data_IF_386335663229
#
_entry.id   IF_386335663229
#
_cell.length_a   1.000
_cell.length_b   1.000
_cell.length_c   1.000
_cell.angle_alpha   90.00
_cell.angle_beta   90.00
_cell.angle_gamma   90.00
#
_symmetry.space_group_name_H-M   'P 1'
#
loop_
_entity.id
_entity.type
_entity.pdbx_description
1 polymer ?
#
# COMPACT_ATOMS: atom_id res chain seq x y z
N UNK A 1 -9.21 -7.49 5.36
CA UNK A 1 -8.36 -6.37 5.15
C UNK A 1 -8.44 -4.88 5.86
N UNK A 2 -8.77 -4.77 6.75
CA UNK A 2 -8.78 -3.37 7.33
C UNK A 2 -7.73 -3.51 8.39
N UNK A 3 -7.79 -4.53 9.40
CA UNK A 3 -6.62 -4.26 9.91
C UNK A 3 -5.16 -4.53 9.23
N UNK A 4 -5.21 -5.30 7.94
CA UNK A 4 -3.50 -5.03 7.21
C UNK A 4 -3.68 -3.52 6.78
N UNK A 5 -4.63 -2.83 6.53
CA UNK A 5 -4.58 -1.50 6.49
C UNK A 5 -3.94 -0.29 7.32
N UNK A 6 -4.57 -0.70 8.79
CA UNK A 6 -4.15 -0.24 9.74
C UNK A 6 -2.78 -0.56 9.93
N UNK A 7 -2.35 -1.65 9.97
CA UNK A 7 -0.81 -2.31 10.19
C UNK A 7 -0.33 -1.46 9.46
N UNK A 8 -0.58 -1.62 8.02
CA UNK A 8 0.56 -0.55 6.89
C UNK A 8 0.63 0.92 7.43
N UNK A 9 -0.72 1.61 7.34
CA UNK A 9 -0.74 3.17 7.95
C UNK A 9 0.49 3.34 9.35
N UNK A 10 0.33 2.51 10.49
CA UNK A 10 1.31 2.35 11.17
C UNK A 10 2.52 2.62 10.83
N UNK A 11 2.70 1.54 10.14
CA UNK A 11 4.44 1.21 9.24
C UNK A 11 4.80 2.58 8.84
N UNK A 12 3.87 2.96 7.96
CA UNK A 12 3.76 4.77 7.73
C UNK A 12 4.06 5.62 8.66
N UNK A 13 3.43 5.35 9.44
CA UNK A 13 3.57 6.88 10.31
C UNK A 13 4.57 6.73 11.27
N UNK A 14 5.43 5.52 11.46
CA UNK A 14 6.68 5.24 12.04
C UNK A 14 8.06 5.94 10.91
N UNK A 15 7.64 5.48 9.69
CA UNK A 15 8.35 5.99 8.80
C UNK A 15 8.72 7.47 8.17
N UNK A 16 7.38 7.80 8.29
CA UNK A 16 7.04 9.45 8.02
C UNK A 16 7.68 10.27 9.44
N UNK A 17 7.25 9.77 10.86
CA UNK A 17 7.45 10.63 11.83
C UNK A 17 9.58 10.49 11.73
N UNK A 18 9.75 9.09 11.05
CA UNK A 18 11.34 9.25 11.42
C UNK A 18 12.21 9.81 10.50
N UNK A 19 11.34 10.20 8.94
CA UNK A 19 11.94 11.16 8.26
C UNK A 19 11.93 12.89 8.84
N UNK A 20 10.94 13.62 9.59
CA UNK A 20 10.48 14.34 9.97
C UNK A 20 11.63 15.10 11.55
N UNK A 21 11.82 13.68 12.29
CA UNK A 21 13.05 13.50 13.03
C UNK A 21 14.18 13.56 12.98
N UNK A 22 14.59 12.83 11.51
CA UNK A 22 16.37 13.15 10.92
C UNK A 22 16.37 14.19 10.34
N UNK A 23 15.24 14.73 9.48
CA UNK A 23 15.15 16.43 8.21
C UNK A 23 15.55 17.11 9.91
N UNK A 24 15.05 17.44 10.68
CA UNK A 24 15.12 18.54 11.98
C UNK A 24 16.92 18.54 12.62
N UNK A 25 17.42 17.10 12.54
CA UNK A 25 18.58 16.77 13.28
C UNK A 25 19.59 16.74 12.35
N UNK A 26 19.50 16.45 10.84
CA UNK A 26 20.34 17.14 9.98
C UNK A 26 20.47 18.88 9.86
N UNK A 27 19.30 19.20 9.56
CA UNK A 27 19.04 21.04 9.74
C UNK A 27 19.98 21.38 10.92
N UNK A 28 19.74 20.74 12.28
CA UNK A 28 20.78 21.14 13.32
C UNK A 28 22.22 21.40 13.02
N UNK A 29 22.35 20.27 12.74
CA UNK A 29 24.13 20.22 12.51
C UNK A 29 24.75 20.73 11.33
N UNK A 30 23.72 20.92 10.22
CA UNK A 30 24.66 21.15 9.11
C UNK A 30 24.00 22.55 8.21
N UNK A 31 22.96 22.95 8.63
CA UNK A 31 22.27 23.68 8.73
C UNK A 31 21.08 23.79 7.59
N UNK A 32 20.36 24.76 7.43
CA UNK A 32 19.17 24.74 6.17
C UNK A 32 19.59 24.42 5.04
N UNK A 33 20.42 24.95 4.19
CA UNK A 33 21.21 24.87 2.84
C UNK A 33 20.90 23.38 2.29
N UNK A 34 20.91 22.35 3.52
CA UNK A 34 21.11 20.92 3.33
C UNK A 34 20.21 20.29 2.83
N UNK A 35 19.48 20.84 2.79
CA UNK A 35 17.38 20.29 2.78
C UNK A 35 17.18 20.18 1.44
N UNK A 36 16.85 19.35 0.57
CA UNK A 36 16.63 19.32 -0.64
C UNK A 36 15.39 19.88 -1.37
N UNK A 37 14.20 19.17 -0.05
CA UNK A 37 12.78 20.05 -0.43
C UNK A 37 13.13 22.08 -0.15
N UNK A 38 12.56 22.20 -1.53
CA UNK A 38 12.69 24.21 -1.38
C UNK A 38 11.66 24.13 -0.05
N UNK A 39 10.70 23.44 0.01
CA UNK A 39 9.51 24.05 0.74
C UNK A 39 9.31 23.79 2.15
N UNK A 40 10.18 22.65 2.67
CA UNK A 40 10.83 22.16 3.81
C UNK A 40 11.83 23.37 4.31
N UNK A 41 12.90 23.67 3.78
CA UNK A 41 14.09 24.94 3.81
C UNK A 41 13.14 25.69 4.01
N UNK A 42 12.77 26.33 3.36
CA UNK A 42 12.09 27.89 3.19
C UNK A 42 11.17 27.99 4.93
N UNK A 43 10.49 26.37 5.66
CA UNK A 43 9.64 26.73 6.44
C UNK A 43 10.59 26.91 7.55
N UNK A 44 12.02 25.50 7.96
CA UNK A 44 13.13 25.87 8.24
C UNK A 44 13.09 26.93 9.20
N UNK A 45 13.66 27.60 7.46
CA UNK A 45 14.46 29.34 7.75
C UNK A 45 13.50 30.29 8.47
N UNK A 46 12.23 30.16 7.76
CA UNK A 46 11.80 31.46 8.21
C UNK A 46 10.99 30.93 10.05
N UNK A 47 10.28 29.97 10.05
CA UNK A 47 10.15 29.68 11.50
C UNK A 47 9.78 28.15 11.71
N UNK A 48 11.04 27.64 12.47
CA UNK A 48 10.93 26.34 12.28
C UNK A 48 9.63 25.44 12.86
N UNK A 49 8.98 26.46 14.11
CA UNK A 49 7.37 25.57 14.33
C UNK A 49 6.28 25.23 13.34
N UNK A 50 6.51 26.37 11.39
CA UNK A 50 5.56 25.77 10.91
C UNK A 50 6.00 24.73 10.22
N UNK A 51 7.02 24.07 10.32
CA UNK A 51 7.35 22.66 10.20
C UNK A 51 6.22 21.42 10.59
N UNK A 52 6.22 21.44 11.68
CA UNK A 52 5.23 20.68 12.38
C UNK A 52 3.73 20.85 11.92
N UNK A 53 3.42 22.05 11.77
CA UNK A 53 1.91 22.27 11.23
C UNK A 53 1.92 21.86 9.88
N UNK A 54 2.76 22.26 8.86
CA UNK A 54 2.97 21.51 7.70
C UNK A 54 3.17 19.98 7.45
N UNK A 55 3.79 19.08 8.46
CA UNK A 55 3.30 17.76 8.56
C UNK A 55 2.28 17.28 9.10
N UNK A 56 1.54 18.04 9.78
CA UNK A 56 0.44 17.69 10.41
C UNK A 56 -0.65 17.63 9.15
N UNK A 57 -0.68 18.70 8.66
CA UNK A 57 -1.12 19.04 7.41
C UNK A 57 -1.64 17.63 6.06
N UNK A 58 -0.19 17.46 5.80
CA UNK A 58 0.74 16.22 5.42
C UNK A 58 -0.16 15.17 5.58
N UNK A 59 0.03 14.59 6.74
CA UNK A 59 -0.20 13.64 7.77
C UNK A 59 -2.00 13.38 7.44
N UNK A 60 -2.63 14.67 7.73
CA UNK A 60 -3.78 14.69 7.38
C UNK A 60 -4.78 14.63 6.24
N UNK A 61 -3.89 15.03 4.98
CA UNK A 61 -3.67 15.08 4.08
C UNK A 61 -3.90 13.57 3.26
N UNK A 62 -2.98 12.96 3.67
CA UNK A 62 -2.66 11.30 3.30
C UNK A 62 -4.18 10.46 4.36
N UNK A 63 -4.19 10.64 5.55
CA UNK A 63 -5.14 10.17 6.05
C UNK A 63 -6.93 9.96 5.44
N UNK A 64 -6.83 11.44 4.55
CA UNK A 64 -8.11 11.68 4.12
C UNK A 64 -7.91 11.18 2.48
N UNK A 65 -6.84 11.01 1.93
CA UNK A 65 -6.74 10.17 0.96
C UNK A 65 -7.06 8.72 1.18
N UNK A 66 -6.18 8.29 2.24
CA UNK A 66 -7.10 6.49 2.50
C UNK A 66 -8.39 6.37 3.02
N UNK A 67 -8.96 6.87 3.57
CA UNK A 67 -10.14 7.21 3.93
C UNK A 67 -11.49 7.04 2.70
N UNK A 68 -10.92 7.98 1.64
CA UNK A 68 -11.71 8.25 0.33
C UNK A 68 -11.51 7.06 -0.45
N UNK A 69 -10.42 6.64 -0.40
CA UNK A 69 -10.01 5.25 -1.18
C UNK A 69 -10.45 4.00 -0.56
N UNK A 70 -10.55 4.11 0.26
CA UNK A 70 -11.35 3.05 1.24
C UNK A 70 -13.21 3.16 0.77
N UNK A 71 -13.36 3.59 0.00
CA UNK A 71 -15.11 3.67 -0.07
C UNK A 71 -15.04 2.85 -1.49
N UNK A 72 -13.61 2.93 -2.18
CA UNK A 72 -13.71 1.90 -3.42
C UNK A 72 -13.46 0.42 -3.13
N UNK A 73 -13.69 -0.27 -3.15
CA UNK A 73 -13.92 -2.05 -3.38
C UNK A 73 -12.75 -1.96 -4.09
N UNK A 74 -11.23 -3.12 -3.23
CA UNK A 74 -10.54 -3.78 -3.75
C UNK A 74 -9.55 -3.60 -2.81
N UNK A 75 -8.00 -3.92 -2.87
CA UNK A 75 -6.76 -3.49 -2.81
C UNK A 75 -6.01 -1.95 -2.41
N UNK A 76 -6.35 -1.03 -3.39
CA UNK A 76 -5.75 -0.25 -4.15
C UNK A 76 -5.63 0.72 -3.15
N UNK A 77 -6.37 1.06 -1.81
CA UNK A 77 -5.92 1.88 -1.12
C UNK A 77 -4.48 1.33 -0.07
N UNK A 78 -4.01 -0.32 -0.17
CA UNK A 78 -3.22 -0.75 0.48
C UNK A 78 -2.11 -0.72 -0.51
N UNK A 79 -2.02 -0.56 -2.00
CA UNK A 79 -0.82 -0.80 -3.07
C UNK A 79 -0.44 1.28 -2.69
N UNK A 80 -1.37 1.91 -2.27
CA UNK A 80 -0.96 3.53 -2.73
C UNK A 80 -0.10 3.48 -1.10
N UNK A 81 -0.68 3.13 -0.05
CA UNK A 81 -0.25 3.14 1.03
C UNK A 81 1.37 2.44 1.08
N UNK A 82 1.82 1.16 0.27
CA UNK A 82 2.90 0.55 0.15
C UNK A 82 4.14 1.32 -0.67
N UNK A 83 3.15 2.44 -1.71
CA UNK A 83 3.84 3.24 -2.31
C UNK A 83 4.57 4.63 -1.91
N UNK A 84 3.81 5.04 -0.70
CA UNK A 84 4.48 5.60 0.31
C UNK A 84 5.72 4.99 1.06
N UNK A 85 5.21 4.25 1.74
CA UNK A 85 6.47 3.48 2.82
C UNK A 85 7.39 3.52 2.19
N UNK A 86 7.53 3.10 0.88
CA UNK A 86 8.45 3.00 0.38
C UNK A 86 9.17 4.24 -0.48
N UNK A 87 8.73 5.41 -0.46
CA UNK A 87 9.13 6.45 -0.47
C UNK A 87 9.70 7.43 0.72
N UNK A 88 8.89 7.41 1.96
CA UNK A 88 9.79 7.31 3.26
C UNK A 88 10.69 6.81 3.75
N UNK A 89 10.39 5.46 3.23
CA UNK A 89 11.63 4.79 3.58
C UNK A 89 12.84 5.14 2.80
N UNK A 90 13.34 5.29 1.99
CA UNK A 90 14.08 6.07 0.91
C UNK A 90 14.47 7.62 1.35
N UNK A 91 13.29 8.43 1.86
CA UNK A 91 13.93 9.80 2.69
C UNK A 91 14.70 9.61 3.86
N UNK A 92 13.86 8.42 4.64
CA UNK A 92 14.59 8.21 5.65
C UNK A 92 16.04 7.49 6.13
N UNK A 93 16.28 6.68 4.90
CA UNK A 93 17.76 6.24 4.48
C UNK A 93 18.63 7.66 4.06
N UNK A 94 18.01 8.32 3.01
CA UNK A 94 18.85 9.14 2.75
C UNK A 94 19.21 10.69 3.50
N UNK A 95 18.27 11.02 4.57
CA UNK A 95 18.32 11.60 5.68
C UNK A 95 19.40 10.75 7.32
N UNK A 96 18.83 10.11 7.17
CA UNK A 96 20.10 8.81 7.93
C UNK A 96 21.52 9.00 7.54
N UNK A 97 21.77 8.38 6.25
CA UNK A 97 23.04 8.48 5.64
C UNK A 97 23.71 9.96 5.97
N UNK A 98 22.86 11.00 5.10
CA UNK A 98 23.75 12.45 5.40
C UNK A 98 24.06 13.25 7.47
N UNK A 99 23.11 12.57 7.86
CA UNK A 99 23.42 12.62 9.46
C UNK A 99 24.64 11.96 10.21
N UNK A 100 24.37 10.83 9.66
CA UNK A 100 25.70 9.99 9.92
C UNK A 100 27.19 10.45 9.87
N UNK A 101 26.97 10.51 8.51
CA UNK A 101 27.90 11.14 7.49
C UNK A 101 29.02 12.13 7.95
N UNK A 102 27.88 13.52 8.63
CA UNK A 102 28.34 14.28 9.12
C UNK A 102 28.73 14.39 10.55
N UNK A 103 28.36 13.73 11.45
CA UNK A 103 28.40 13.48 12.51
C UNK A 103 29.41 12.21 13.43
N UNK A 104 29.32 11.19 12.44
CA UNK A 104 29.79 9.83 12.93
C UNK A 104 31.13 9.45 12.11
N UNK A 105 31.66 9.22 11.73
CA UNK A 105 33.23 8.78 11.49
C UNK A 105 32.88 7.13 11.55
N UNK A 106 31.89 6.76 10.86
CA UNK A 106 32.09 5.30 10.60
C UNK A 106 31.54 4.18 11.84
N UNK A 107 30.44 4.82 12.03
CA UNK A 107 30.00 4.06 13.84
C UNK A 107 29.41 2.54 12.94
N UNK A 108 29.29 1.93 14.03
CA UNK A 108 28.42 0.38 13.75
C UNK A 108 26.83 0.28 13.53
N UNK A 109 26.32 1.54 14.51
CA UNK A 109 25.01 1.93 14.66
C UNK A 109 24.23 2.75 12.62
N UNK A 110 25.45 2.90 12.29
CA UNK A 110 25.21 3.41 10.43
C UNK A 110 24.66 1.69 10.05
N UNK A 111 25.88 0.66 10.16
CA UNK A 111 25.87 -0.63 9.89
C UNK A 111 24.85 -1.16 9.76
N UNK A 112 24.05 -1.00 11.65
CA UNK A 112 22.90 -1.89 11.82
C UNK A 112 21.51 -1.12 11.02
N UNK A 113 21.61 0.74 10.96
CA UNK A 113 20.53 0.81 10.59
C UNK A 113 20.01 0.81 8.95
N UNK A 114 21.45 1.23 8.23
CA UNK A 114 21.52 0.97 6.74
C UNK A 114 21.02 -0.68 6.22
N UNK A 115 21.59 -2.08 7.27
CA UNK A 115 21.08 -3.14 7.29
C UNK A 115 19.41 -3.01 7.35
N UNK A 116 18.88 -2.82 8.32
CA UNK A 116 17.84 -2.75 8.88
C UNK A 116 16.95 -1.97 7.42
N UNK A 117 17.41 -0.89 6.72
CA UNK A 117 16.88 -0.34 5.96
C UNK A 117 16.74 -1.45 4.45
N UNK A 118 17.72 -2.16 3.93
CA UNK A 118 17.78 -2.57 3.35
C UNK A 118 16.79 -4.31 3.51
N UNK A 119 16.92 -4.88 5.05
CA UNK A 119 15.69 -5.89 5.27
C UNK A 119 14.28 -5.40 4.99
N UNK A 120 14.24 -3.93 5.10
CA UNK A 120 12.80 -3.68 5.58
C UNK A 120 12.16 -3.72 3.94
N UNK A 121 13.18 -2.92 2.81
CA UNK A 121 12.60 -3.08 1.72
C UNK A 121 12.61 -4.68 0.94
N UNK A 122 13.61 -5.17 1.26
CA UNK A 122 13.29 -6.95 0.44
C UNK A 122 12.17 -7.15 1.48
N UNK A 123 11.81 -7.33 2.20
CA UNK A 123 10.58 -7.73 3.07
C UNK A 123 9.36 -6.57 2.37
N UNK A 124 9.29 -5.75 2.10
CA UNK A 124 8.57 -5.15 1.06
C UNK A 124 8.33 -5.45 -0.30
N UNK A 125 9.38 -5.46 -1.26
CA UNK A 125 9.25 -6.92 -1.87
C UNK A 125 8.62 -7.85 -2.45
N UNK A 126 9.29 -8.69 -0.97
CA UNK A 126 8.72 -10.01 -1.32
C UNK A 126 6.59 -10.25 -0.59
N UNK A 127 6.64 -8.82 0.19
CA UNK A 127 5.46 -8.61 0.29
C UNK A 127 4.11 -8.25 -0.64
N UNK A 128 5.18 -7.46 -1.65
CA UNK A 128 4.21 -7.29 -3.22
C UNK A 128 4.44 -8.65 -4.07
N UNK A 129 5.42 -9.29 -3.89
CA UNK A 129 5.30 -10.91 -4.63
C UNK A 129 3.99 -11.66 -4.05
N UNK A 130 3.94 -11.49 -2.97
CA UNK A 130 2.68 -12.15 -1.97
C UNK A 130 1.52 -11.63 -2.62
N UNK A 131 1.25 -10.86 -2.68
CA UNK A 131 0.17 -9.44 -2.67
C UNK A 131 0.12 -10.20 -4.41
N UNK A 132 1.05 -10.25 -5.18
CA UNK A 132 0.88 -10.75 -6.74
C UNK A 132 0.48 -12.03 -6.93
N UNK A 133 0.56 -12.55 -5.92
CA UNK A 133 0.40 -14.09 -6.26
C UNK A 133 -1.05 -14.36 -6.02
N UNK A 134 -1.38 -13.48 -5.14
CA UNK A 134 -2.89 -13.81 -4.59
C UNK A 134 -3.88 -12.75 -5.56
N UNK A 135 -2.87 -12.31 -6.08
CA UNK A 135 -4.28 -11.24 -7.41
C UNK A 135 -4.11 -12.18 -8.42
N UNK A 136 -3.26 -12.60 -9.08
CA UNK A 136 -3.09 -13.84 -9.73
C UNK A 136 -3.87 -15.06 -9.61
N UNK A 137 -4.15 -15.77 -8.49
CA UNK A 137 -5.03 -16.84 -7.76
C UNK A 137 -6.40 -16.20 -8.26
N UNK A 138 -6.67 -14.95 -7.79
CA UNK A 138 -8.34 -14.41 -7.80
C UNK A 138 -8.55 -14.23 -9.16
N UNK A 139 -7.55 -13.80 -9.85
CA UNK A 139 -8.22 -13.56 -11.42
C UNK A 139 -8.48 -14.71 -11.71
N UNK A 140 -7.62 -16.10 -11.77
CA UNK A 140 -7.91 -17.34 -12.32
C UNK A 140 -9.13 -17.72 -11.85
N UNK A 141 -9.21 -18.04 -10.69
CA UNK A 141 -10.56 -18.32 -9.99
C UNK A 141 -11.80 -17.30 -10.76
N UNK A 142 -11.70 -15.67 -10.96
CA UNK A 142 -12.65 -15.38 -11.74
C UNK A 142 -12.87 -15.62 -13.37
N UNK A 143 -11.46 -15.85 -13.73
CA UNK A 143 -11.86 -16.32 -14.92
C UNK A 143 -12.52 -17.93 -15.06
N UNK A 144 -12.26 -18.42 -14.53
CA UNK A 144 -13.12 -20.19 -14.25
C UNK A 144 -14.50 -19.80 -14.25
N UNK A 145 -14.37 -18.85 -13.36
CA UNK A 145 -16.42 -18.68 -12.92
C UNK A 145 -17.14 -17.92 -14.07
N UNK A 146 -16.37 -16.72 -14.69
CA UNK A 146 -16.52 -16.42 -15.86
C UNK A 146 -16.73 -17.68 -17.52
N UNK A 147 -16.45 -18.85 -17.22
CA UNK A 147 -16.53 -19.84 -18.31
C UNK A 147 -17.74 -20.19 -17.68
N UNK A 148 -17.50 -21.05 -16.71
CA UNK A 148 -18.77 -21.66 -16.74
C UNK A 148 -20.08 -21.25 -16.57
N UNK A 149 -20.03 -19.74 -16.50
CA UNK A 149 -21.11 -19.19 -16.74
C UNK A 149 -21.65 -18.91 -18.35
N UNK A 150 -20.28 -18.92 -19.17
CA UNK A 150 -20.85 -19.02 -20.57
C UNK A 150 -21.13 -19.78 -20.67
N UNK A 151 -20.71 -21.25 -20.04
CA UNK A 151 -21.30 -22.81 -20.43
C UNK A 151 -22.61 -22.63 -20.13
N UNK A 152 -22.70 -22.63 -18.80
CA UNK A 152 -24.40 -22.69 -18.05
C UNK A 152 -25.49 -21.60 -19.39
N UNK A 153 -25.11 -20.69 -19.89
CA UNK A 153 -26.02 -20.00 -20.52
C UNK A 153 -25.70 -20.29 -21.88
N UNK A 154 -25.04 -20.60 -22.82
CA UNK A 154 -24.91 -21.61 -24.11
C UNK A 154 -26.08 -23.00 -23.61
N UNK A 155 -25.53 -23.80 -22.74
CA UNK A 155 -27.03 -24.56 -22.35
C UNK A 155 -27.93 -24.29 -22.20
N UNK A 156 -28.64 -23.19 -21.24
CA UNK A 156 -30.04 -22.68 -21.24
C UNK A 156 -30.37 -21.98 -22.46
N UNK A 157 -29.51 -21.44 -23.47
CA UNK A 157 -29.81 -20.76 -24.60
C UNK A 157 -30.34 -21.87 -25.93
N UNK A 158 -29.71 -23.49 -25.83
CA UNK A 158 -30.04 -24.51 -26.60
C UNK A 158 -31.51 -25.52 -25.99
N UNK A 159 -31.21 -25.30 -24.49
CA UNK A 159 -32.48 -25.75 -24.11
C UNK A 159 -33.89 -24.87 -24.30
N UNK A 160 -34.00 -23.53 -24.40
CA UNK A 160 -35.35 -22.89 -24.71
C UNK A 160 -34.89 -23.01 -26.21
N UNK A 161 -34.89 -23.04 -27.03
CA UNK A 161 -34.65 -23.58 -27.91
C UNK A 161 -35.58 -24.94 -28.31
N UNK A 162 -35.02 -25.82 -27.70
CA UNK A 162 -35.27 -27.42 -27.86
C UNK A 162 -36.66 -27.38 -26.94
N UNK A 163 -37.18 -26.86 -26.41
CA UNK A 163 -38.51 -27.15 -25.14
C UNK A 163 -39.14 -26.19 -24.69
N UNK A 164 -40.50 -26.07 -25.15
CA UNK A 164 -41.44 -25.08 -25.21
C UNK A 164 -41.72 -25.16 -23.25
N UNK A 165 -41.31 -24.08 -22.59
CA UNK A 165 -41.78 -23.10 -21.20
C UNK A 165 -41.38 -24.15 -20.08
N UNK A 166 -40.62 -25.05 -19.56
CA UNK A 166 -40.55 -25.81 -18.49
C UNK A 166 -39.14 -25.35 -18.37
N UNK A 167 -38.76 -25.11 -17.21
CA UNK A 167 -37.68 -24.89 -16.20
C UNK A 167 -37.50 -26.02 -16.02
N UNK A 168 -36.03 -26.77 -16.36
CA UNK A 168 -35.50 -27.58 -15.62
C UNK A 168 -35.63 -27.90 -14.40
N UNK A 169 -35.48 -29.00 -13.29
CA UNK A 169 -35.45 -29.16 -11.81
C UNK A 169 -33.63 -28.58 -11.63
N UNK A 170 -32.80 -29.09 -12.77
CA UNK A 170 -31.80 -29.01 -12.77
C UNK A 170 -31.29 -28.27 -12.72
N UNK A 171 -31.78 -26.85 -13.12
CA UNK A 171 -31.11 -25.08 -13.31
C UNK A 171 -31.38 -25.45 -11.52
N UNK A 172 -32.19 -25.12 -11.07
CA UNK A 172 -32.16 -24.84 -9.49
C UNK A 172 -31.43 -25.53 -8.62
N UNK A 173 -30.72 -26.63 -9.03
CA UNK A 173 -29.62 -27.50 -8.46
C UNK A 173 -28.29 -26.78 -9.00
N UNK A 174 -28.79 -26.48 -10.02
CA UNK A 174 -26.94 -25.55 -10.65
C UNK A 174 -26.82 -24.48 -10.03
N UNK A 175 -27.72 -23.65 -9.99
CA UNK A 175 -27.67 -22.28 -8.82
C UNK A 175 -27.20 -22.81 -7.70
N UNK A 176 -28.02 -23.93 -7.12
CA UNK A 176 -27.14 -23.92 -5.76
C UNK A 176 -26.34 -24.14 -5.84
N UNK A 177 -25.61 -25.01 -6.49
CA UNK A 177 -24.11 -25.21 -6.29
C UNK A 177 -23.05 -24.21 -6.80
N UNK A 178 -23.39 -23.66 -7.75
CA UNK A 178 -22.99 -22.27 -8.13
C UNK A 178 -22.98 -20.80 -6.78
N UNK A 179 -23.97 -20.76 -5.94
CA UNK A 179 -24.30 -20.39 -4.82
C UNK A 179 -23.12 -20.57 -3.77
N UNK A 180 -23.20 -21.59 -3.36
CA UNK A 180 -22.16 -22.46 -1.98
C UNK A 180 -21.13 -22.49 -2.96
N UNK A 181 -20.57 -22.07 -4.11
CA UNK A 181 -19.08 -22.07 -4.82
C UNK A 181 -18.73 -20.69 -4.59
N UNK A 182 -19.31 -19.57 -4.50
CA UNK A 182 -19.16 -17.80 -4.66
C UNK A 182 -19.12 -17.60 -2.95
N UNK A 183 -19.74 -18.62 -1.87
CA UNK A 183 -19.65 -18.13 -0.28
C UNK A 183 -18.32 -19.16 0.49
N UNK A 184 -17.63 -19.28 -0.62
CA UNK A 184 -16.47 -19.85 0.30
C UNK A 184 -15.32 -19.15 -0.72
#
# INVERSE_FOLDING_TARGET
MLYLILLTFFVFAIFWLGDLVLTLKVVKHLGHEVEINPIIRILLRTRGKFIYLFKAIELGAFLYLIWYLSTFEGKTPFYILLVFILFYSLLVANNAHVYYKATVKESIVFKVVYLGLVLSILFFIYLNYLLYKDLETSYNALGDANSKYAELYSKIEIQNRTAGSDIPKDFAQLLDELNLSIRR
#
